data_IF_482833552323
#
_entry.id   IF_482833552323
#
_cell.length_a   1.000
_cell.length_b   1.000
_cell.length_c   1.000
_cell.angle_alpha   90.00
_cell.angle_beta   90.00
_cell.angle_gamma   90.00
#
_symmetry.space_group_name_H-M   'P 1'
#
loop_
_entity.id
_entity.type
_entity.pdbx_description
1 polymer ?
#
# COMPACT_ATOMS: atom_id res chain seq x y z
N UNK A 1 -25.88 -15.39 -64.77
CA UNK A 1 -24.53 -15.66 -65.76
C UNK A 1 -24.38 -17.11 -65.28
N UNK A 2 -24.62 -18.08 -66.14
CA UNK A 2 -24.58 -17.59 -67.41
C UNK A 2 -23.43 -17.36 -68.50
N UNK A 3 -22.55 -18.03 -68.48
CA UNK A 3 -21.87 -18.26 -70.02
C UNK A 3 -21.04 -19.89 -70.23
N UNK A 4 -21.23 -20.58 -70.79
CA UNK A 4 -20.69 -21.93 -71.42
C UNK A 4 -19.44 -21.14 -72.59
N UNK A 5 -18.25 -22.34 -72.54
CA UNK A 5 -17.89 -22.48 -74.25
C UNK A 5 -17.66 -23.73 -74.26
N UNK A 6 -17.63 -24.82 -74.45
CA UNK A 6 -17.25 -26.13 -75.41
C UNK A 6 -15.91 -26.00 -76.06
N UNK A 7 -15.58 -27.10 -75.90
CA UNK A 7 -15.18 -28.23 -76.60
C UNK A 7 -13.91 -28.00 -77.68
N UNK A 8 -12.87 -29.09 -77.39
CA UNK A 8 -12.11 -29.52 -78.31
C UNK A 8 -11.26 -30.77 -77.38
N UNK A 9 -11.06 -31.74 -77.66
CA UNK A 9 -11.30 -32.64 -78.78
C UNK A 9 -9.43 -32.92 -79.63
N UNK A 10 -9.09 -33.66 -78.57
CA UNK A 10 -7.65 -34.49 -78.97
C UNK A 10 -7.35 -35.80 -78.53
N UNK A 11 -6.93 -36.53 -78.76
CA UNK A 11 -6.47 -37.92 -78.20
C UNK A 11 -4.91 -37.95 -78.12
N UNK A 12 -4.48 -38.15 -77.25
CA UNK A 12 -3.19 -38.70 -77.16
C UNK A 12 -3.11 -40.43 -77.73
N UNK A 13 -1.66 -40.62 -78.37
CA UNK A 13 -2.35 -42.48 -78.72
C UNK A 13 -1.59 -42.77 -77.64
N UNK A 14 -2.29 -44.35 -77.70
CA UNK A 14 -1.91 -45.07 -76.82
C UNK A 14 -0.53 -45.54 -77.15
N UNK A 15 0.25 -45.50 -75.71
CA UNK A 15 1.33 -46.78 -76.11
C UNK A 15 2.97 -45.70 -75.54
N UNK A 16 3.11 -46.02 -74.38
CA UNK A 16 4.30 -45.89 -73.65
C UNK A 16 4.24 -46.18 -72.13
N UNK A 17 4.33 -47.62 -71.69
CA UNK A 17 4.24 -47.84 -70.16
C UNK A 17 5.62 -47.15 -69.84
N UNK A 18 5.19 -46.07 -69.12
CA UNK A 18 6.17 -45.13 -68.30
C UNK A 18 6.15 -45.99 -67.04
N UNK A 19 6.76 -46.98 -67.20
CA UNK A 19 7.55 -47.25 -65.67
C UNK A 19 7.52 -46.62 -65.09
N UNK A 20 7.12 -47.04 -63.24
CA UNK A 20 7.20 -45.77 -62.69
C UNK A 20 8.63 -46.31 -62.31
N UNK A 21 9.65 -45.03 -62.42
CA UNK A 21 11.03 -44.88 -62.16
C UNK A 21 10.95 -44.87 -60.61
N UNK A 22 11.25 -46.02 -59.90
CA UNK A 22 11.86 -45.88 -58.53
C UNK A 22 12.79 -45.45 -58.31
N UNK A 23 12.03 -43.93 -57.41
CA UNK A 23 12.78 -43.62 -56.85
C UNK A 23 14.04 -43.62 -56.41
N UNK A 24 15.53 -43.65 -56.28
CA UNK A 24 16.36 -44.25 -55.66
C UNK A 24 15.99 -44.01 -54.25
N UNK A 25 15.62 -44.18 -53.44
CA UNK A 25 15.32 -44.52 -52.14
C UNK A 25 16.83 -43.99 -51.73
N UNK A 26 17.22 -42.73 -51.95
CA UNK A 26 18.50 -42.10 -50.97
C UNK A 26 18.59 -42.22 -49.61
N UNK A 27 19.76 -43.40 -49.48
CA UNK A 27 19.80 -44.01 -48.13
C UNK A 27 20.48 -42.48 -46.75
N UNK A 28 19.78 -41.72 -46.55
CA UNK A 28 20.01 -40.63 -45.75
C UNK A 28 21.60 -41.05 -45.16
N UNK A 29 22.65 -39.78 -45.15
CA UNK A 29 23.82 -40.05 -44.69
C UNK A 29 23.96 -40.78 -42.84
N UNK A 30 24.80 -40.76 -42.68
CA UNK A 30 24.89 -41.30 -41.50
C UNK A 30 25.43 -39.52 -40.99
N UNK A 31 25.93 -38.88 -41.34
CA UNK A 31 26.15 -37.53 -41.23
C UNK A 31 24.82 -36.18 -41.01
N UNK A 32 24.29 -36.59 -42.31
CA UNK A 32 22.79 -36.37 -42.46
C UNK A 32 21.43 -36.40 -40.96
N UNK A 33 21.82 -37.77 -40.29
CA UNK A 33 21.56 -37.97 -39.39
C UNK A 33 21.76 -37.24 -38.10
N UNK A 34 22.79 -37.13 -38.04
CA UNK A 34 23.99 -36.53 -36.91
C UNK A 34 23.56 -35.13 -36.67
N UNK A 35 23.28 -34.41 -38.17
CA UNK A 35 23.08 -33.07 -38.42
C UNK A 35 21.59 -32.66 -37.63
N UNK A 36 20.84 -33.44 -38.44
CA UNK A 36 19.22 -33.67 -38.09
C UNK A 36 18.89 -33.96 -36.49
N UNK A 37 20.04 -34.35 -35.63
CA UNK A 37 19.94 -34.82 -34.43
C UNK A 37 20.36 -32.98 -33.28
N UNK A 38 21.54 -32.78 -33.97
CA UNK A 38 21.60 -31.80 -33.24
C UNK A 38 20.88 -30.11 -33.39
N UNK A 39 20.43 -29.94 -35.05
CA UNK A 39 18.95 -29.26 -34.78
C UNK A 39 18.35 -29.47 -33.78
N UNK A 40 17.85 -30.28 -33.81
CA UNK A 40 16.59 -31.31 -32.69
C UNK A 40 16.70 -30.70 -31.74
N UNK A 41 18.21 -30.62 -31.08
CA UNK A 41 18.00 -30.41 -30.19
C UNK A 41 18.93 -28.81 -29.69
N UNK A 42 19.05 -28.32 -30.55
CA UNK A 42 19.04 -26.55 -30.57
C UNK A 42 17.62 -26.01 -30.55
N UNK A 43 16.71 -26.87 -31.43
CA UNK A 43 15.14 -26.45 -31.19
C UNK A 43 14.34 -26.98 -30.33
N UNK A 44 14.60 -27.90 -29.53
CA UNK A 44 14.09 -27.82 -27.85
C UNK A 44 14.39 -27.35 -27.35
N UNK A 45 15.85 -26.92 -27.15
CA UNK A 45 16.72 -25.77 -26.42
C UNK A 45 15.88 -24.60 -26.25
N UNK A 46 16.31 -24.57 -27.38
CA UNK A 46 15.32 -23.09 -27.93
C UNK A 46 13.74 -23.24 -27.05
N UNK A 47 13.12 -23.82 -27.83
CA UNK A 47 11.72 -24.09 -27.22
C UNK A 47 11.20 -23.92 -25.76
N UNK A 48 12.40 -24.80 -24.63
CA UNK A 48 12.10 -25.00 -23.20
C UNK A 48 12.40 -23.54 -22.84
N UNK A 49 13.61 -23.04 -23.66
CA UNK A 49 13.89 -21.46 -22.56
C UNK A 49 13.02 -20.60 -22.90
N UNK A 50 12.05 -20.69 -24.36
CA UNK A 50 10.85 -19.54 -24.28
C UNK A 50 10.40 -20.24 -23.37
N UNK A 51 9.50 -21.23 -23.02
CA UNK A 51 8.94 -21.38 -22.73
C UNK A 51 8.84 -21.17 -21.01
N UNK A 52 10.11 -21.37 -20.67
CA UNK A 52 10.26 -21.06 -19.17
C UNK A 52 11.01 -19.48 -19.21
N UNK A 53 10.98 -18.93 -19.80
CA UNK A 53 11.01 -17.25 -19.80
C UNK A 53 9.16 -16.84 -19.94
N UNK A 54 8.69 -17.26 -20.95
CA UNK A 54 7.72 -16.88 -21.08
C UNK A 54 6.56 -17.07 -19.84
N UNK A 55 6.98 -17.93 -19.26
CA UNK A 55 6.26 -18.28 -17.72
C UNK A 55 6.49 -17.70 -16.67
N UNK A 56 7.80 -17.41 -16.90
CA UNK A 56 8.41 -16.31 -16.08
C UNK A 56 7.87 -15.07 -16.00
N UNK A 57 7.70 -14.53 -16.81
CA UNK A 57 7.43 -13.05 -17.34
C UNK A 57 5.82 -13.23 -16.89
N UNK A 58 4.70 -14.05 -17.43
CA UNK A 58 3.32 -14.78 -17.27
C UNK A 58 3.62 -14.34 -15.66
N UNK A 59 3.91 -15.01 -14.74
CA UNK A 59 3.91 -15.56 -13.06
C UNK A 59 4.56 -13.89 -12.54
N UNK A 60 5.66 -12.98 -12.97
CA UNK A 60 5.64 -12.03 -12.25
C UNK A 60 4.77 -11.08 -13.11
N UNK A 61 4.14 -11.02 -14.40
CA UNK A 61 2.98 -10.08 -14.74
C UNK A 61 1.71 -10.16 -13.64
N UNK A 62 1.67 -11.73 -13.39
CA UNK A 62 0.08 -12.02 -12.44
C UNK A 62 0.43 -11.60 -10.95
N UNK A 63 1.67 -11.88 -10.22
CA UNK A 63 1.94 -11.33 -9.66
C UNK A 63 1.67 -9.72 -8.74
N UNK A 64 2.26 -9.23 -9.93
CA UNK A 64 2.35 -7.56 -10.39
C UNK A 64 0.93 -6.98 -10.25
N UNK A 65 0.27 -8.03 -10.83
CA UNK A 65 -1.50 -7.66 -11.29
C UNK A 65 -2.39 -7.80 -9.40
N UNK A 66 -1.71 -9.00 -8.75
CA UNK A 66 -2.82 -8.89 -7.67
C UNK A 66 -1.79 -8.02 -6.92
N UNK A 67 -1.04 -7.84 -6.65
CA UNK A 67 -0.80 -6.39 -5.64
C UNK A 67 -1.08 -4.80 -6.17
N UNK A 68 -1.47 -4.96 -7.34
CA UNK A 68 -2.00 -3.38 -7.90
C UNK A 68 -3.52 -3.54 -7.09
N UNK A 69 -4.53 -4.42 -7.87
CA UNK A 69 -5.65 -4.83 -7.00
C UNK A 69 -5.74 -4.67 -5.88
N UNK A 70 -4.56 -5.45 -4.95
CA UNK A 70 -4.64 -5.28 -3.29
C UNK A 70 -4.90 -3.94 -3.04
N UNK A 71 -3.50 -3.32 -3.36
CA UNK A 71 -3.20 -1.47 -3.19
C UNK A 71 -4.82 -0.90 -3.51
N UNK A 72 -5.11 -0.95 -4.57
CA UNK A 72 -6.00 -0.47 -4.93
C UNK A 72 -7.64 -0.19 -4.30
N UNK A 73 -7.69 -1.93 -3.66
CA UNK A 73 -8.95 -1.61 -2.51
C UNK A 73 -8.40 -0.83 -1.41
N UNK A 74 -7.08 -1.37 -1.12
CA UNK A 74 -6.82 -0.32 0.36
C UNK A 74 -7.02 1.04 0.37
N UNK A 75 -5.91 1.51 -1.25
CA UNK A 75 -5.96 2.74 -1.33
C UNK A 75 -7.80 4.10 -1.56
N UNK A 76 -8.30 3.18 -1.79
CA UNK A 76 -9.92 3.46 -2.27
C UNK A 76 -11.07 3.09 -1.48
N UNK A 77 -10.33 2.66 -0.73
CA UNK A 77 -11.30 2.67 0.77
C UNK A 77 -11.58 3.53 1.74
N UNK A 78 -9.02 4.09 1.97
CA UNK A 78 -9.26 4.81 2.79
C UNK A 78 -9.12 6.46 1.84
N UNK A 79 -9.05 6.47 1.18
CA UNK A 79 -9.88 7.66 0.46
C UNK A 79 -11.17 7.71 0.78
N UNK A 80 -12.00 6.91 0.29
CA UNK A 80 -13.36 7.38 0.48
C UNK A 80 -13.77 7.39 1.84
N UNK A 81 -13.16 7.00 3.03
CA UNK A 81 -13.71 7.50 4.16
C UNK A 81 -12.77 8.99 4.50
N UNK A 82 -11.66 9.37 3.85
CA UNK A 82 -11.19 10.45 4.00
C UNK A 82 -11.87 11.78 3.33
N UNK A 83 -12.82 11.35 2.49
CA UNK A 83 -13.38 12.07 1.56
C UNK A 83 -14.32 12.80 2.20
N UNK A 84 -15.20 11.73 3.02
CA UNK A 84 -16.34 11.75 4.01
C UNK A 84 -16.00 12.19 5.46
N UNK A 85 -14.95 12.95 5.77
CA UNK A 85 -14.34 13.34 7.05
C UNK A 85 -15.19 14.56 7.76
N UNK A 86 -15.64 13.75 8.64
CA UNK A 86 -16.22 15.21 9.61
C UNK A 86 -15.75 16.21 10.04
N UNK A 87 -15.71 17.39 10.07
CA UNK A 87 -15.14 18.48 10.77
C UNK A 87 -15.69 18.95 11.65
N UNK A 88 -15.68 19.99 12.37
CA UNK A 88 -16.18 20.73 13.55
C UNK A 88 -15.45 22.00 13.55
N UNK A 89 -16.02 22.54 14.15
CA UNK A 89 -15.62 24.08 13.95
C UNK A 89 -15.68 25.03 15.66
N UNK A 90 -16.07 23.77 15.96
CA UNK A 90 -16.88 24.54 17.85
C UNK A 90 -16.58 23.47 19.19
N UNK A 91 -16.16 23.48 20.33
CA UNK A 91 -15.97 23.13 21.36
C UNK A 91 -17.58 22.45 21.97
N UNK A 92 -17.77 21.30 21.97
CA UNK A 92 -19.19 21.16 22.09
C UNK A 92 -19.03 20.73 23.53
N UNK A 93 -20.09 21.43 24.96
CA UNK A 93 -19.79 21.07 26.16
C UNK A 93 -21.20 20.59 27.04
N UNK A 94 -20.79 19.53 27.72
CA UNK A 94 -21.94 19.08 28.40
C UNK A 94 -22.50 19.99 29.10
N UNK A 95 -23.66 19.95 29.70
CA UNK A 95 -24.59 20.00 30.67
C UNK A 95 -24.08 20.78 32.05
N UNK A 96 -22.66 20.19 32.48
CA UNK A 96 -22.20 20.62 33.24
C UNK A 96 -20.54 21.86 32.81
N UNK A 97 -20.57 22.10 31.86
CA UNK A 97 -19.72 22.88 31.12
C UNK A 97 -18.21 21.79 30.75
N UNK A 98 -18.29 20.96 30.85
CA UNK A 98 -17.36 19.59 30.35
C UNK A 98 -17.03 19.57 28.76
N UNK A 99 -15.86 19.72 28.14
CA UNK A 99 -15.93 19.53 26.50
C UNK A 99 -16.34 18.21 26.45
N UNK A 100 -17.08 17.74 25.61
CA UNK A 100 -17.56 16.60 24.99
C UNK A 100 -16.22 16.22 24.39
N UNK A 101 -15.99 14.86 23.91
CA UNK A 101 -15.27 14.53 22.66
C UNK A 101 -14.97 15.10 21.28
N UNK A 102 -14.24 15.84 20.81
CA UNK A 102 -14.34 16.35 19.57
C UNK A 102 -14.12 15.34 18.64
N UNK A 103 -14.58 15.58 17.17
CA UNK A 103 -14.74 14.33 16.02
C UNK A 103 -13.29 15.08 15.73
N UNK A 104 -12.20 14.79 15.51
CA UNK A 104 -10.85 15.03 15.53
C UNK A 104 -10.00 14.15 14.54
N UNK A 105 -9.44 14.43 13.10
CA UNK A 105 -8.62 13.84 12.30
C UNK A 105 -6.95 13.84 13.16
N UNK A 106 -6.90 12.46 13.60
CA UNK A 106 -6.11 12.15 14.62
C UNK A 106 -4.81 10.98 13.77
N UNK A 107 -3.40 11.72 13.60
CA UNK A 107 -2.43 10.64 13.07
C UNK A 107 -1.24 10.91 13.87
N UNK A 108 -1.10 9.78 14.54
CA UNK A 108 0.07 9.52 15.29
C UNK A 108 1.19 8.06 14.91
N UNK A 109 2.07 7.62 15.53
CA UNK A 109 2.79 6.30 15.37
C UNK A 109 2.12 5.81 16.88
N UNK A 110 2.28 3.96 16.47
CA UNK A 110 1.89 3.24 17.22
C UNK A 110 3.08 3.00 18.29
N UNK A 111 3.28 2.21 19.25
CA UNK A 111 4.35 1.74 20.12
C UNK A 111 5.27 1.08 19.05
N UNK A 112 5.44 0.69 18.41
CA UNK A 112 6.01 -0.34 17.63
C UNK A 112 7.05 1.01 16.12
N UNK A 113 6.44 2.25 16.50
CA UNK A 113 6.33 3.42 15.24
C UNK A 113 6.02 3.41 14.29
N UNK A 114 4.48 2.69 13.95
CA UNK A 114 3.81 2.65 12.99
C UNK A 114 3.02 3.67 12.75
N UNK A 115 2.81 4.25 11.53
CA UNK A 115 1.59 5.25 11.41
C UNK A 115 0.60 4.58 11.08
N UNK A 116 -0.44 5.18 12.19
CA UNK A 116 -1.88 4.63 12.21
C UNK A 116 -3.05 6.29 12.38
N UNK A 117 -3.93 6.49 11.58
CA UNK A 117 -5.10 7.22 11.37
C UNK A 117 -6.31 7.21 12.06
N UNK A 118 -6.75 8.24 12.32
CA UNK A 118 -8.03 7.76 12.98
C UNK A 118 -9.00 9.62 12.94
N UNK A 119 -10.46 9.08 12.54
CA UNK A 119 -11.08 10.24 12.22
C UNK A 119 -12.35 10.07 12.40
N UNK A 120 -13.75 10.94 12.37
CA UNK A 120 -14.98 11.01 12.18
C UNK A 120 -15.11 10.97 10.93
N UNK A 121 -16.33 10.50 10.24
CA UNK A 121 -16.54 10.76 9.16
C UNK A 121 -18.09 10.63 9.40
N UNK A 122 -18.97 11.52 8.12
CA UNK A 122 -20.42 11.29 7.87
C UNK A 122 -20.67 10.16 6.82
N UNK A 123 -22.13 9.66 7.00
CA UNK A 123 -22.80 8.62 5.97
C UNK A 123 -23.61 7.35 6.70
N UNK A 124 -23.98 7.30 6.40
CA UNK A 124 -25.42 5.87 6.94
C UNK A 124 -25.03 4.50 6.73
N UNK A 125 -24.29 4.00 7.78
CA UNK A 125 -23.94 2.79 7.72
C UNK A 125 -24.75 1.20 7.58
N UNK A 126 -26.39 1.52 6.70
CA UNK A 126 -27.21 0.75 6.13
C UNK A 126 -26.41 0.19 4.79
N UNK A 127 -25.37 0.87 4.21
CA UNK A 127 -24.73 0.85 3.30
C UNK A 127 -23.29 -0.19 3.91
N UNK A 128 -22.91 -0.73 5.18
CA UNK A 128 -21.47 -0.59 5.23
C UNK A 128 -21.45 -2.12 6.73
N UNK A 129 -22.86 -2.26 7.23
CA UNK A 129 -23.04 -3.77 7.34
C UNK A 129 -24.35 -3.55 8.50
N UNK A 130 -25.03 -5.06 8.26
CA UNK A 130 -26.50 -5.15 8.66
C UNK A 130 -25.85 -5.26 10.73
N UNK A 131 -26.65 -4.34 11.19
CA UNK A 131 -26.34 -3.87 13.09
C UNK A 131 -26.15 -5.56 13.53
N UNK A 132 -24.78 -6.08 14.47
CA UNK A 132 -24.74 -7.23 14.71
C UNK A 132 -26.59 -7.83 15.65
N UNK A 133 -26.50 -9.28 15.81
CA UNK A 133 -27.63 -9.75 15.99
C UNK A 133 -27.82 -9.42 17.81
N UNK A 134 -29.23 -9.13 17.91
CA UNK A 134 -29.07 -8.50 19.29
C UNK A 134 -28.55 -6.90 20.00
N UNK A 135 -28.36 -6.23 18.92
CA UNK A 135 -27.73 -4.75 19.39
C UNK A 135 -29.45 -3.99 19.50
N UNK A 136 -30.26 -3.04 20.02
CA UNK A 136 -31.38 -2.94 20.06
C UNK A 136 -31.25 -1.82 19.56
N UNK A 137 -32.77 -2.01 18.47
CA UNK A 137 -32.87 -0.95 17.33
C UNK A 137 -33.25 0.60 17.92
N UNK A 138 -33.42 0.06 19.42
CA UNK A 138 -33.65 1.67 19.73
C UNK A 138 -32.01 2.60 20.38
N UNK A 139 -30.91 1.61 19.94
CA UNK A 139 -29.86 2.81 19.50
C UNK A 139 -30.11 3.85 18.15
N UNK A 140 -30.44 3.61 17.42
CA UNK A 140 -31.42 4.08 16.18
C UNK A 140 -32.60 5.14 16.80
N UNK A 141 -33.04 5.14 17.89
CA UNK A 141 -33.91 6.03 18.22
C UNK A 141 -33.66 7.50 19.03
N UNK A 142 -31.92 7.46 19.64
CA UNK A 142 -31.73 8.66 20.08
C UNK A 142 -31.55 9.78 19.18
N UNK A 143 -32.23 10.34 17.84
CA UNK A 143 -31.60 11.13 17.06
C UNK A 143 -32.45 12.47 17.79
N UNK A 144 -32.02 13.50 17.98
CA UNK A 144 -32.75 14.87 18.36
C UNK A 144 -32.63 15.23 16.79
N UNK A 145 -33.56 16.70 17.13
CA UNK A 145 -33.85 17.22 15.82
C UNK A 145 -32.37 18.30 15.13
N UNK A 146 -31.32 18.14 15.60
CA UNK A 146 -30.81 19.21 15.18
C UNK A 146 -29.23 18.40 14.98
N UNK A 147 -29.84 17.62 13.81
CA UNK A 147 -29.40 16.10 13.55
C UNK A 147 -28.34 16.31 12.24
N UNK A 148 -27.21 16.45 12.43
CA UNK A 148 -26.19 15.98 11.37
C UNK A 148 -26.30 14.21 11.30
N UNK A 149 -26.01 14.00 10.04
CA UNK A 149 -26.68 12.54 9.33
C UNK A 149 -25.47 11.45 10.42
N UNK A 150 -25.93 10.16 10.62
CA UNK A 150 -25.61 9.12 11.84
C UNK A 150 -23.49 9.45 11.63
N UNK A 151 -22.65 9.76 12.39
CA UNK A 151 -21.29 9.88 12.49
C UNK A 151 -20.74 8.70 13.47
N UNK A 152 -19.77 8.43 12.06
CA UNK A 152 -19.05 6.97 12.60
C UNK A 152 -17.49 7.42 12.72
N UNK A 153 -16.87 7.15 13.72
CA UNK A 153 -14.94 6.69 13.64
C UNK A 153 -14.52 6.05 13.44
N UNK A 154 -13.70 6.14 12.55
CA UNK A 154 -13.11 5.09 11.84
C UNK A 154 -11.60 5.44 11.82
N UNK A 155 -10.63 4.27 12.47
CA UNK A 155 -9.38 3.88 12.49
C UNK A 155 -8.80 2.91 11.39
N UNK A 156 -7.56 3.57 10.74
CA UNK A 156 -7.04 2.15 10.44
C UNK A 156 -4.96 2.00 11.07
N UNK A 157 -5.21 0.74 11.14
CA UNK A 157 -3.73 0.32 12.05
C UNK A 157 -3.50 -0.79 11.33
N UNK A 158 -2.25 -1.03 11.70
CA UNK A 158 -1.41 -2.47 11.25
C UNK A 158 -1.53 -3.39 12.40
N UNK A 159 -1.54 -4.90 12.38
CA UNK A 159 -1.77 -5.72 13.36
C UNK A 159 -1.16 -5.10 14.80
N UNK A 160 -1.10 -5.56 15.50
CA UNK A 160 -0.38 -5.48 17.63
C UNK A 160 1.03 -6.11 17.42
N UNK A 161 0.73 -7.62 16.54
CA UNK A 161 2.24 -8.26 15.88
C UNK A 161 2.96 -7.93 14.75
N UNK A 162 3.95 -7.56 15.22
CA UNK A 162 4.80 -6.72 13.91
C UNK A 162 4.92 -7.99 13.03
N UNK A 163 4.85 -9.55 13.38
CA UNK A 163 5.14 -10.54 12.31
C UNK A 163 4.03 -10.55 11.32
N UNK A 164 2.94 -10.23 11.67
CA UNK A 164 1.73 -10.09 10.40
C UNK A 164 1.52 -8.83 9.92
N UNK A 165 1.42 -8.99 8.96
CA UNK A 165 1.60 -7.94 7.94
C UNK A 165 -0.31 -7.87 7.62
N UNK A 166 -0.82 -7.52 8.29
CA UNK A 166 -2.40 -6.86 8.18
C UNK A 166 -2.97 -5.61 8.66
N UNK A 167 -3.35 -5.03 7.50
CA UNK A 167 -3.85 -3.56 7.96
C UNK A 167 -5.51 -4.10 8.36
N UNK A 168 -5.94 -3.71 9.54
CA UNK A 168 -6.89 -3.25 9.88
C UNK A 168 -7.82 -2.27 9.85
N UNK A 169 -9.11 -2.44 9.63
CA UNK A 169 -10.29 -1.06 9.54
C UNK A 169 -10.84 -1.03 10.85
N UNK A 170 -10.95 -0.36 11.75
CA UNK A 170 -12.04 -0.13 13.19
C UNK A 170 -13.32 0.56 12.43
N UNK A 171 -14.20 0.36 12.69
CA UNK A 171 -15.45 0.87 12.66
C UNK A 171 -16.43 1.26 13.81
N UNK A 172 -16.71 2.34 14.89
CA UNK A 172 -17.55 2.52 15.39
C UNK A 172 -18.45 3.43 15.18
N UNK A 173 -20.16 3.86 15.53
CA UNK A 173 -20.81 4.90 15.96
C UNK A 173 -20.26 5.77 17.00
N UNK A 174 -19.69 7.16 16.44
CA UNK A 174 -19.22 7.92 17.00
C UNK A 174 -20.67 8.75 18.15
N UNK A 175 -20.13 8.72 19.36
CA UNK A 175 -21.12 9.23 20.56
C UNK A 175 -19.69 10.26 21.00
N UNK A 176 -20.28 11.95 21.22
CA UNK A 176 -20.02 12.57 21.69
C UNK A 176 -19.60 12.64 23.21
N UNK A 177 -20.72 11.83 23.90
CA UNK A 177 -20.43 11.68 25.51
C UNK A 177 -19.64 10.51 25.95
N UNK A 178 -19.28 9.61 25.07
CA UNK A 178 -18.49 8.72 25.03
C UNK A 178 -16.86 8.99 25.09
N UNK A 179 -15.51 8.65 26.16
CA UNK A 179 -14.47 9.27 25.93
C UNK A 179 -13.82 8.08 25.34
N UNK A 180 -14.16 6.78 25.44
CA UNK A 180 -13.68 5.93 24.33
C UNK A 180 -12.79 6.27 22.73
N UNK A 181 -12.20 5.95 22.71
CA UNK A 181 -11.84 6.11 20.89
C UNK A 181 -11.06 4.62 20.33
N UNK A 182 -11.38 4.70 19.13
CA UNK A 182 -10.75 4.11 18.22
C UNK A 182 -9.15 4.51 17.89
N UNK A 183 -8.86 5.29 18.87
CA UNK A 183 -6.95 5.35 19.24
C UNK A 183 -6.79 5.81 20.52
N UNK A 184 -6.98 4.53 21.40
CA UNK A 184 -6.61 4.86 22.69
C UNK A 184 -5.37 5.42 23.31
N UNK A 185 -4.93 6.27 23.44
CA UNK A 185 -3.48 6.65 23.98
C UNK A 185 -2.60 5.51 24.42
N UNK A 186 -3.36 5.01 25.30
CA UNK A 186 -3.14 3.29 26.03
C UNK A 186 -3.28 2.60 24.82
N UNK A 187 -2.51 2.03 24.10
CA UNK A 187 -2.05 1.42 22.85
C UNK A 187 -2.95 0.34 22.44
N UNK A 188 -2.93 -0.23 21.49
CA UNK A 188 -3.20 -1.66 20.87
C UNK A 188 -2.17 -2.31 21.54
N UNK A 189 -2.14 -3.14 22.16
CA UNK A 189 -1.32 -3.68 22.99
C UNK A 189 -1.50 -4.96 22.38
N UNK A 190 -2.47 -5.44 22.02
CA UNK A 190 -2.68 -6.84 21.78
C UNK A 190 -4.13 -6.80 20.79
N UNK A 191 -4.22 -8.25 20.48
CA UNK A 191 -5.83 -8.75 19.76
C UNK A 191 -7.04 -8.48 20.75
N UNK A 192 -6.31 -9.03 22.14
CA UNK A 192 -7.63 -9.51 22.95
C UNK A 192 -7.64 -7.58 23.53
N UNK A 193 -7.61 -6.88 23.35
CA UNK A 193 -8.33 -5.99 23.61
C UNK A 193 -9.56 -5.43 23.55
N UNK A 194 -10.57 -5.51 23.95
CA UNK A 194 -12.07 -5.26 23.57
C UNK A 194 -12.05 -3.85 22.83
N UNK A 195 -11.57 -3.30 22.58
CA UNK A 195 -10.97 -2.42 21.38
C UNK A 195 -11.38 -2.95 20.10
N UNK A 196 -10.17 -4.39 20.31
CA UNK A 196 -9.90 -4.88 18.51
C UNK A 196 -10.95 -5.69 18.10
N UNK A 197 -12.46 -5.89 19.00
CA UNK A 197 -13.78 -6.27 18.39
C UNK A 197 -14.14 -5.45 17.50
N UNK A 198 -13.77 -3.92 17.13
CA UNK A 198 -14.24 -3.11 16.63
C UNK A 198 -13.75 -3.20 15.45
N UNK A 199 -12.03 -3.69 14.87
CA UNK A 199 -11.60 -3.82 14.15
C UNK A 199 -11.96 -4.92 13.22
N UNK A 200 -11.82 -4.84 11.76
CA UNK A 200 -12.29 -5.88 11.28
C UNK A 200 -10.68 -6.07 10.32
N UNK A 201 -10.32 -7.59 9.41
CA UNK A 201 -8.88 -7.52 8.88
C UNK A 201 -9.43 -6.95 7.68
N UNK A 202 -8.65 -5.74 6.79
CA UNK A 202 -8.97 -5.09 5.52
C UNK A 202 -7.96 -6.13 4.61
N UNK A 203 -6.68 -6.15 4.25
CA UNK A 203 -5.82 -6.94 3.62
C UNK A 203 -5.04 -7.42 4.46
N UNK A 204 -4.71 -8.91 3.64
CA UNK A 204 -3.16 -9.00 4.31
C UNK A 204 -1.93 -8.91 3.82
N UNK A 205 -0.31 -9.16 3.83
CA UNK A 205 0.52 -8.72 3.10
C UNK A 205 0.80 -6.89 3.21
N UNK A 206 0.09 -6.35 3.81
CA UNK A 206 0.50 -5.01 3.93
C UNK A 206 1.56 -4.62 4.76
N UNK A 207 2.53 -4.31 4.44
CA UNK A 207 3.65 -3.95 5.30
C UNK A 207 3.64 -2.84 5.72
N UNK A 208 3.35 -1.84 5.28
CA UNK A 208 2.95 -0.31 5.60
C UNK A 208 2.33 0.36 5.27
N UNK A 209 1.83 1.31 6.09
CA UNK A 209 0.47 2.43 5.00
C UNK A 209 1.56 3.84 6.09
N UNK A 210 1.48 4.73 5.56
CA UNK A 210 1.72 5.91 5.61
C UNK A 210 0.95 6.82 5.54
N UNK A 211 1.02 8.43 6.03
CA UNK A 211 -0.08 9.29 6.15
C UNK A 211 0.93 10.41 5.96
N UNK A 212 1.08 11.63 4.85
CA UNK A 212 1.92 12.61 5.20
C UNK A 212 1.01 14.31 4.62
N UNK A 213 0.70 14.86 5.34
CA UNK A 213 0.08 16.02 5.96
C UNK A 213 0.30 17.34 4.93
N UNK A 214 -0.47 17.72 4.06
CA UNK A 214 -0.20 18.83 3.04
C UNK A 214 -0.79 19.98 4.08
N UNK A 215 0.46 20.96 4.54
CA UNK A 215 -0.26 21.79 5.34
C UNK A 215 -0.14 23.56 4.54
N UNK A 216 -0.12 24.63 5.24
CA UNK A 216 -0.10 25.34 4.44
C UNK A 216 1.08 26.24 4.04
N UNK A 217 2.32 25.24 4.62
CA UNK A 217 3.77 25.30 4.45
C UNK A 217 3.94 24.47 3.64
N UNK A 218 3.28 23.59 3.04
CA UNK A 218 3.86 22.76 2.60
C UNK A 218 4.00 22.98 0.81
N UNK A 219 5.42 22.60 0.83
CA UNK A 219 5.25 22.62 -1.12
C UNK A 219 6.05 21.47 -1.75
N UNK A 220 6.53 20.37 -1.11
CA UNK A 220 6.58 19.41 -1.37
C UNK A 220 6.48 18.20 -0.65
N UNK A 221 6.28 16.84 -0.98
CA UNK A 221 6.44 15.62 -0.54
C UNK A 221 7.64 14.99 0.20
N UNK A 222 8.97 15.78 -0.05
CA UNK A 222 10.00 15.26 0.21
C UNK A 222 10.21 15.46 2.16
N UNK A 223 10.04 14.09 2.64
CA UNK A 223 10.43 14.53 4.18
C UNK A 223 11.51 15.23 4.59
N UNK A 224 12.53 15.17 3.61
CA UNK A 224 14.16 15.37 4.30
C UNK A 224 13.75 17.18 4.12
N UNK A 225 13.00 17.53 3.59
CA UNK A 225 12.54 19.42 4.06
C UNK A 225 11.60 19.56 5.12
N UNK A 226 12.64 20.23 6.25
CA UNK A 226 11.76 20.38 7.29
C UNK A 226 10.60 21.22 7.52
N UNK A 227 9.19 21.07 7.53
CA UNK A 227 8.16 21.97 7.35
C UNK A 227 9.15 23.51 7.93
N UNK A 228 8.78 24.49 7.66
CA UNK A 228 9.02 25.72 7.14
C UNK A 228 8.15 27.07 7.05
N UNK A 229 7.69 27.78 7.73
CA UNK A 229 6.92 29.16 7.07
C UNK A 229 7.39 29.59 5.92
N UNK A 230 7.05 29.81 4.84
CA UNK A 230 7.45 30.12 3.44
C UNK A 230 7.34 32.35 3.57
N UNK A 231 8.14 32.28 4.26
CA UNK A 231 8.73 34.09 4.12
C UNK A 231 8.20 34.39 2.67
N UNK A 232 7.08 35.65 2.43
CA UNK A 232 7.19 36.12 1.27
C UNK A 232 8.07 37.14 1.10
N UNK A 233 9.03 36.84 -0.29
CA UNK A 233 9.98 38.03 -0.60
C UNK A 233 11.61 36.88 -0.09
N UNK A 234 11.51 35.82 -0.13
CA UNK A 234 12.94 35.06 0.09
C UNK A 234 12.79 34.03 -0.71
N UNK A 235 14.40 33.85 -1.74
CA UNK A 235 13.89 32.49 -2.47
C UNK A 235 13.09 31.65 -1.74
N UNK A 236 12.91 30.60 -2.64
CA UNK A 236 11.67 29.81 -2.68
C UNK A 236 12.39 28.69 -1.80
N UNK A 237 11.65 28.58 -0.50
CA UNK A 237 12.76 27.58 0.31
C UNK A 237 11.50 26.78 0.34
N UNK A 238 12.01 24.99 0.09
CA UNK A 238 11.19 24.23 0.04
C UNK A 238 11.19 24.12 1.69
N UNK A 239 9.31 23.28 2.04
CA UNK A 239 9.14 22.95 2.70
C UNK A 239 8.54 21.59 2.75
N UNK A 240 8.56 20.72 3.66
CA UNK A 240 8.11 19.55 3.46
C UNK A 240 6.69 18.83 4.30
N UNK A 241 6.21 18.02 3.85
CA UNK A 241 5.06 17.52 4.74
C UNK A 241 5.08 17.31 5.99
N UNK A 242 4.00 17.47 6.74
CA UNK A 242 3.59 16.96 8.59
C UNK A 242 3.41 15.35 8.25
N UNK A 243 3.57 14.47 8.68
CA UNK A 243 3.59 13.46 9.20
C UNK A 243 2.84 12.37 10.42
N UNK A 244 2.65 14.16 11.48
CA UNK A 244 1.51 13.86 12.41
C UNK A 244 0.54 14.62 12.39
N UNK A 245 -0.54 14.14 12.84
CA UNK A 245 -1.64 15.26 12.76
C UNK A 245 -2.69 15.18 13.83
N UNK A 246 -2.55 16.24 14.78
CA UNK A 246 -4.12 16.39 15.71
C UNK A 246 -4.95 17.88 15.52
N UNK A 247 -5.81 17.43 14.96
CA UNK A 247 -6.86 18.49 14.56
C UNK A 247 -7.61 19.59 15.09
N UNK A 248 -7.45 18.93 16.87
CA UNK A 248 -7.72 19.91 18.02
C UNK A 248 -6.72 20.89 18.56
N UNK A 249 -4.75 20.14 18.09
CA UNK A 249 -4.31 21.01 18.44
C UNK A 249 -3.67 20.73 19.63
N UNK A 250 -4.08 20.04 20.64
CA UNK A 250 -3.59 19.13 21.98
C UNK A 250 -3.31 18.43 22.17
N UNK A 251 -3.64 17.24 22.02
CA UNK A 251 -3.32 15.95 22.29
C UNK A 251 -2.05 15.80 21.62
N UNK A 252 -1.18 16.17 20.51
CA UNK A 252 -0.35 15.72 20.22
C UNK A 252 0.93 16.88 20.64
N UNK A 253 1.57 16.79 21.13
CA UNK A 253 2.83 18.18 21.92
C UNK A 253 4.12 18.07 20.65
N UNK A 254 3.98 16.74 19.68
CA UNK A 254 5.19 16.99 18.72
C UNK A 254 4.57 17.66 17.46
N UNK A 255 3.08 17.74 17.54
CA UNK A 255 2.65 18.34 15.95
C UNK A 255 2.71 19.62 15.63
N UNK A 256 3.65 19.94 14.78
CA UNK A 256 4.00 21.19 14.37
C UNK A 256 2.78 22.13 14.53
N UNK A 257 1.38 22.09 14.64
CA UNK A 257 0.83 23.04 15.07
C UNK A 257 0.34 23.10 16.43
N UNK A 258 1.43 22.51 17.44
CA UNK A 258 0.24 22.26 18.67
C UNK A 258 0.12 23.39 19.18
N UNK A 259 -0.93 23.92 20.28
CA UNK A 259 -1.28 25.02 21.09
C UNK A 259 -1.16 23.94 22.06
N UNK A 260 -0.91 25.06 23.38
CA UNK A 260 -0.92 24.88 24.99
C UNK A 260 -2.13 25.39 25.27
N UNK A 261 -2.72 25.82 24.64
CA UNK A 261 -4.00 26.94 25.03
C UNK A 261 -4.90 25.69 25.66
N UNK A 262 -5.47 25.83 26.62
CA UNK A 262 -6.75 25.72 26.40
C UNK A 262 -8.26 26.39 26.84
N UNK A 263 -8.02 27.56 25.74
CA UNK A 263 -9.09 28.39 25.36
C UNK A 263 -10.38 27.16 24.94
N UNK A 264 -11.35 26.76 25.52
CA UNK A 264 -12.60 26.39 24.93
C UNK A 264 -13.50 26.92 24.15
N UNK A 265 -13.18 28.46 24.48
CA UNK A 265 -13.96 29.75 23.81
C UNK A 265 -13.75 29.66 22.56
N UNK A 266 -12.89 29.82 21.92
CA UNK A 266 -11.73 29.51 20.57
C UNK A 266 -11.35 28.62 19.83
N UNK A 267 -12.51 27.27 19.86
CA UNK A 267 -11.94 26.24 19.30
C UNK A 267 -11.03 26.57 17.79
N UNK A 268 -9.71 26.34 17.80
CA UNK A 268 -8.84 26.44 16.19
C UNK A 268 -8.67 24.84 15.74
N UNK A 269 -9.76 24.47 15.05
CA UNK A 269 -9.25 23.10 14.95
C UNK A 269 -9.10 23.23 13.31
N UNK A 270 -7.90 22.47 13.23
CA UNK A 270 -7.05 22.36 11.65
C UNK A 270 -7.45 21.27 11.21
N UNK A 271 -7.46 21.19 9.71
CA UNK A 271 -7.97 20.04 9.01
C UNK A 271 -6.60 19.87 7.70
N UNK A 272 -5.94 19.60 7.21
CA UNK A 272 -4.82 19.11 6.34
C UNK A 272 -5.94 19.63 4.69
N UNK A 273 -4.99 20.21 3.84
CA UNK A 273 -5.86 20.09 2.50
C UNK A 273 -5.80 18.59 1.74
N UNK A 274 -4.80 18.14 1.73
CA UNK A 274 -4.29 17.17 0.93
C UNK A 274 -3.66 16.14 2.15
N UNK A 275 -3.81 14.91 1.76
CA UNK A 275 -3.72 13.83 2.64
C UNK A 275 -2.87 12.68 1.93
N UNK A 276 -1.61 12.48 1.98
CA UNK A 276 -0.96 11.76 0.90
C UNK A 276 -1.15 10.16 1.67
N UNK A 277 -1.88 9.28 0.55
CA UNK A 277 -2.00 8.01 1.74
C UNK A 277 -0.87 7.00 0.80
N UNK A 278 0.10 6.58 1.50
CA UNK A 278 0.94 5.24 0.92
C UNK A 278 0.53 3.96 1.88
N UNK A 279 0.68 2.72 1.02
CA UNK A 279 0.55 1.94 1.32
C UNK A 279 1.47 0.52 0.32
N UNK A 280 2.21 -0.24 1.05
CA UNK A 280 3.27 -0.82 0.69
C UNK A 280 3.00 -2.46 1.55
N UNK A 281 2.52 -3.13 -0.52
CA UNK A 281 1.87 -4.33 -0.18
C UNK A 281 3.06 -5.50 -1.06
N UNK A 282 3.03 -6.78 0.17
CA UNK A 282 4.14 -7.57 -0.15
C UNK A 282 3.43 -8.31 -1.34
N UNK A 283 4.37 -8.64 -1.95
CA UNK A 283 4.66 -9.68 -3.87
C UNK A 283 4.41 -10.84 -3.01
N UNK A 284 3.19 -11.30 -3.24
CA UNK A 284 2.42 -12.90 -3.50
C UNK A 284 3.26 -14.07 -4.04
N UNK A 285 4.19 -13.64 -4.71
CA UNK A 285 5.40 -14.46 -5.94
C UNK A 285 6.17 -15.67 -5.20
N UNK A 286 5.86 -16.41 -5.56
CA UNK A 286 7.31 -17.30 -4.76
C UNK A 286 8.19 -17.65 -5.07
N UNK A 287 8.59 -16.27 -6.03
CA UNK A 287 10.13 -16.18 -5.86
C UNK A 287 10.62 -15.30 -4.89
N UNK A 288 9.78 -14.73 -3.80
CA UNK A 288 9.24 -13.71 -2.65
C UNK A 288 9.58 -14.25 -1.67
N UNK A 289 9.83 -15.46 -1.50
CA UNK A 289 9.63 -15.91 -0.51
C UNK A 289 11.24 -16.64 -0.43
N UNK A 290 11.64 -16.53 0.76
CA UNK A 290 13.54 -16.78 1.29
C UNK A 290 14.12 -15.88 0.88
N UNK A 291 13.99 -14.95 0.93
CA UNK A 291 14.89 -13.81 0.85
C UNK A 291 15.27 -13.82 2.04
N UNK A 292 17.04 -13.95 2.58
CA UNK A 292 17.45 -13.58 3.78
C UNK A 292 18.97 -12.97 3.71
N UNK A 293 18.99 -12.59 4.77
CA UNK A 293 20.56 -11.98 5.28
C UNK A 293 21.44 -12.93 5.36
N UNK A 294 22.48 -13.20 3.63
CA UNK A 294 23.57 -13.78 3.88
C UNK A 294 24.62 -13.78 4.36
N UNK A 295 25.15 -12.10 5.14
CA UNK A 295 25.72 -11.96 6.30
C UNK A 295 25.08 -11.10 7.42
N UNK A 296 25.70 -11.43 8.84
CA UNK A 296 25.02 -10.53 9.82
C UNK A 296 25.52 -8.86 9.94
N UNK A 297 24.26 -8.32 9.74
CA UNK A 297 24.36 -6.58 9.52
C UNK A 297 24.81 -5.96 11.07
N UNK A 298 25.12 -5.26 11.38
CA UNK A 298 24.94 -4.22 12.39
C UNK A 298 24.61 -2.56 12.19
N UNK A 299 24.22 -2.09 12.95
CA UNK A 299 23.60 -0.40 12.78
C UNK A 299 24.32 -0.12 11.78
N UNK A 300 25.00 0.42 11.84
CA UNK A 300 26.32 0.41 10.62
C UNK A 300 26.26 0.16 9.35
N UNK A 301 25.76 -0.61 9.03
CA UNK A 301 26.29 -1.29 7.70
C UNK A 301 25.50 -0.42 6.50
N UNK A 302 26.28 -0.72 5.42
CA UNK A 302 26.08 0.67 4.43
C UNK A 302 26.01 -0.38 3.48
N UNK A 303 25.86 -1.66 3.68
CA UNK A 303 25.60 -2.76 2.60
C UNK A 303 24.92 -3.91 3.70
N UNK A 304 24.16 -4.59 2.31
CA UNK A 304 23.38 -5.74 2.80
C UNK A 304 23.78 -6.72 2.07
N UNK A 305 24.46 -7.97 2.30
CA UNK A 305 24.29 -9.47 1.57
C UNK A 305 23.43 -10.16 1.77
N UNK A 306 22.49 -10.77 0.51
CA UNK A 306 21.02 -11.31 0.69
C UNK A 306 21.67 -12.87 -0.20
N UNK A 307 20.75 -13.71 0.32
CA UNK A 307 20.98 -14.76 -0.83
C UNK A 307 20.44 -14.90 -1.89
N UNK A 308 19.67 -13.76 -2.31
CA UNK A 308 19.41 -13.23 -3.80
C UNK A 308 18.54 -12.21 -3.81
N UNK A 309 18.43 -11.66 -4.61
CA UNK A 309 17.68 -9.98 -4.81
C UNK A 309 16.22 -10.32 -5.51
N UNK A 310 16.46 -11.23 -6.35
CA UNK A 310 14.96 -11.86 -7.34
C UNK A 310 13.41 -10.98 -6.81
N UNK A 311 13.07 -10.47 -7.34
CA UNK A 311 11.65 -9.85 -6.88
C UNK A 311 11.57 -9.00 -6.00
N UNK A 312 12.97 -8.18 -5.83
CA UNK A 312 13.05 -6.74 -5.38
C UNK A 312 12.56 -5.63 -6.05
N UNK A 313 11.86 -4.51 -5.95
CA UNK A 313 11.76 -3.47 -6.44
C UNK A 313 13.29 -2.99 -7.26
N UNK A 314 13.16 -1.90 -8.34
CA UNK A 314 14.40 -1.62 -8.81
C UNK A 314 15.03 -0.80 -7.82
N UNK A 315 16.13 -0.33 -7.72
CA UNK A 315 16.39 1.07 -6.74
C UNK A 315 16.25 2.15 -7.07
N UNK A 316 16.21 3.00 -6.71
CA UNK A 316 15.37 3.34 -5.04
C UNK A 316 14.75 2.44 -4.63
N UNK A 317 15.05 1.44 -3.32
CA UNK A 317 13.66 1.07 -2.92
C UNK A 317 13.79 0.82 -1.28
N UNK A 318 12.63 0.09 -0.98
CA UNK A 318 12.92 -0.71 1.01
C UNK A 318 12.61 -1.93 0.93
N UNK A 319 13.26 -2.17 1.83
CA UNK A 319 12.68 -3.93 2.74
C UNK A 319 12.44 -3.09 4.06
N UNK A 320 12.21 -5.06 4.43
CA UNK A 320 12.22 -4.49 6.01
C UNK A 320 12.73 -5.98 6.41
N UNK A 321 13.05 -5.91 7.32
CA UNK A 321 14.43 -7.00 8.50
C UNK A 321 13.73 -7.00 9.90
N UNK A 322 13.00 -7.73 10.24
CA UNK A 322 12.37 -7.88 11.55
C UNK A 322 11.34 -6.57 11.26
N UNK A 323 11.89 -6.01 12.04
CA UNK A 323 10.69 -4.61 12.72
C UNK A 323 11.60 -3.28 11.91
N UNK A 324 12.76 -3.54 11.42
CA UNK A 324 13.49 -2.51 10.65
C UNK A 324 13.07 -2.04 9.17
N UNK A 325 12.65 -0.84 8.66
CA UNK A 325 13.35 -0.84 7.54
C UNK A 325 14.48 -0.29 6.93
N UNK A 326 14.72 -0.53 6.02
CA UNK A 326 15.97 -0.02 5.54
C UNK A 326 15.79 0.43 4.26
N UNK A 327 15.99 1.61 3.70
CA UNK A 327 16.13 2.08 2.60
C UNK A 327 17.35 1.95 1.38
N UNK A 328 17.52 1.55 0.16
CA UNK A 328 18.53 1.19 -0.54
C UNK A 328 19.11 2.14 -1.94
N UNK A 329 19.92 2.56 -2.09
CA UNK A 329 20.41 3.14 -3.58
C UNK A 329 20.72 2.62 -4.39
N UNK A 330 21.22 1.31 -4.11
CA UNK A 330 21.98 0.32 -5.01
C UNK A 330 21.11 -1.18 -4.87
N UNK A 331 21.57 -2.00 -6.02
CA UNK A 331 20.94 -3.48 -6.30
C UNK A 331 21.61 -4.16 -7.48
N UNK A 332 22.25 -5.09 -6.45
CA UNK A 332 23.43 -6.03 -7.65
C UNK A 332 22.28 -7.18 -7.80
N UNK A 333 22.48 -8.53 -7.86
CA UNK A 333 22.25 -10.30 -7.85
C UNK A 333 22.23 -10.44 -6.49
N UNK A 334 22.59 -9.96 -5.54
CA UNK A 334 22.58 -10.26 -4.18
C UNK A 334 23.07 -9.75 -2.83
N UNK A 335 22.88 -8.55 -3.48
CA UNK A 335 23.51 -7.11 -2.51
C UNK A 335 22.34 -5.65 -2.80
N UNK A 336 22.52 -5.05 -1.84
CA UNK A 336 21.74 -3.87 -1.52
C UNK A 336 22.58 -2.71 -1.27
N UNK A 337 23.37 -1.91 -1.73
CA UNK A 337 24.17 -0.82 -1.82
C UNK A 337 23.46 0.20 -1.28
N UNK A 338 24.83 1.55 -0.46
CA UNK A 338 23.67 2.73 -0.51
C UNK A 338 22.79 2.93 0.75
N UNK A 339 23.07 2.08 1.61
CA UNK A 339 21.57 2.07 2.66
C UNK A 339 21.50 3.03 3.35
N UNK A 340 20.31 3.20 3.53
CA UNK A 340 19.95 4.36 4.54
C UNK A 340 19.23 3.56 5.68
N UNK A 341 19.64 3.14 7.19
CA UNK A 341 18.51 2.51 8.48
C UNK A 341 18.20 3.22 8.71
N UNK A 342 17.46 2.58 9.45
CA UNK A 342 15.93 3.08 10.12
C UNK A 342 15.21 3.91 9.30
N UNK A 343 15.02 3.63 8.18
CA UNK A 343 14.13 4.24 7.20
C UNK A 343 12.46 4.19 8.26
N UNK A 344 11.36 5.14 7.60
CA UNK A 344 10.18 4.60 8.30
C UNK A 344 9.52 5.10 9.77
N UNK A 345 10.19 5.55 10.61
CA UNK A 345 10.56 5.37 11.99
C UNK A 345 11.13 4.40 12.27
N UNK A 346 11.22 3.94 11.67
CA UNK A 346 11.90 2.54 12.80
C UNK A 346 13.96 3.28 13.17
N UNK A 347 14.09 1.88 14.05
CA UNK A 347 15.97 2.33 14.42
C UNK A 347 16.04 1.06 13.90
N UNK A 348 17.98 1.54 13.26
CA UNK A 348 18.88 0.47 13.03
C UNK A 348 18.77 -0.33 14.07
N UNK A 349 18.95 -1.30 13.88
CA UNK A 349 19.71 -2.78 14.39
C UNK A 349 20.31 -3.54 13.82
N UNK A 350 20.81 -4.71 14.91
CA UNK A 350 21.60 -5.63 14.37
C UNK A 350 21.20 -6.68 14.20
N UNK A 351 21.06 -7.29 12.77
CA UNK A 351 20.62 -8.74 12.54
C UNK A 351 21.47 -10.04 12.11
N UNK A 352 21.40 -11.07 12.58
CA UNK A 352 22.24 -12.13 12.66
C UNK A 352 21.79 -12.65 10.79
N UNK A 353 22.88 -13.49 10.61
CA UNK A 353 22.10 -14.13 9.31
C UNK A 353 21.13 -15.19 9.22
N UNK A 354 20.84 -15.05 8.15
CA UNK A 354 19.54 -15.97 7.74
C UNK A 354 18.40 -15.25 8.00
N UNK A 355 18.32 -14.08 8.82
CA UNK A 355 16.97 -12.97 9.28
C UNK A 355 16.04 -13.23 7.73
N UNK A 356 15.26 -13.11 7.69
CA UNK A 356 13.92 -13.12 6.79
C UNK A 356 13.92 -11.15 6.13
N UNK A 357 14.14 -11.41 4.99
CA UNK A 357 14.26 -9.97 4.24
C UNK A 357 12.20 -9.58 3.45
N UNK A 358 11.77 -8.59 4.03
CA UNK A 358 10.05 -8.97 3.20
C UNK A 358 10.29 -7.37 2.46
N UNK A 359 9.82 -7.78 1.81
CA UNK A 359 9.98 -6.22 0.45
C UNK A 359 8.38 -6.48 -0.23
N UNK A 360 8.35 -5.32 -0.68
CA UNK A 360 6.73 -4.75 -1.49
C UNK A 360 7.13 -3.79 -2.40
N UNK A 361 5.43 -3.43 -3.06
CA UNK A 361 5.56 -2.18 -3.97
C UNK A 361 5.30 -1.31 -3.14
N UNK A 362 5.36 -0.23 -3.36
CA UNK A 362 4.89 1.39 -2.75
C UNK A 362 3.50 1.97 -3.59
N UNK A 363 2.61 2.13 -3.38
CA UNK A 363 1.33 2.62 -3.72
C UNK A 363 1.03 3.86 -2.97
N UNK A 364 0.93 4.92 -4.30
CA UNK A 364 0.48 6.22 -3.19
C UNK A 364 -0.89 6.98 -4.40
N UNK A 365 -1.69 7.66 -3.05
CA UNK A 365 -2.68 8.46 -3.89
C UNK A 365 -2.72 9.84 -3.13
N UNK A 366 -3.22 10.84 -3.44
CA UNK A 366 -3.42 12.03 -2.75
C UNK A 366 -4.93 12.07 -2.51
N UNK A 367 -5.36 12.61 -1.39
CA UNK A 367 -6.71 12.83 -1.05
C UNK A 367 -6.90 14.26 -0.78
N UNK A 368 -7.96 14.77 -1.49
CA UNK A 368 -8.07 16.36 -0.64
C UNK A 368 -9.18 16.06 -0.19
N UNK A 369 -9.06 16.96 1.20
CA UNK A 369 -10.60 17.18 2.28
C UNK A 369 -11.21 18.38 1.92
N UNK A 370 -12.59 18.19 1.81
CA UNK A 370 -13.64 18.81 1.46
C UNK A 370 -13.27 19.80 3.10
N UNK A 371 -13.19 19.24 4.23
CA UNK A 371 -13.03 20.44 5.33
C UNK A 371 -11.93 20.77 5.38
N UNK A 372 -11.02 21.12 4.73
CA UNK A 372 -9.86 21.72 4.64
C UNK A 372 -10.11 22.65 5.40
N UNK A 373 -8.85 23.32 6.61
CA UNK A 373 -8.97 24.22 7.31
C UNK A 373 -7.16 24.82 7.84
N UNK A 374 -7.08 26.08 7.70
CA UNK A 374 -5.41 26.46 7.72
C UNK A 374 -5.76 26.71 9.25
N UNK A 375 -4.28 26.57 9.89
CA UNK A 375 -3.93 26.77 10.99
C UNK A 375 -4.10 28.48 11.24
N UNK A 376 -4.86 28.97 12.41
CA UNK A 376 -4.62 30.16 12.41
C UNK A 376 -3.42 30.77 13.17
N UNK A 377 -2.39 31.58 13.05
CA UNK A 377 -0.99 32.16 13.96
C UNK A 377 -1.56 31.82 14.96
N UNK A 378 -0.32 31.44 15.97
CA UNK A 378 -0.81 31.30 17.45
C UNK A 378 -0.73 33.24 18.01
#
# INVERSE_FOLDING_TARGET
MKTDKKTTGLRPPPGADASPVASPSAGMTLIELLVAFVVLLMLIGALVTLTTRSLETWTSGEARKDMYDRAQVVLDLISSDLRNVYAENEWILDKNAKPLSAPALQADLDKNNRPRIRFVRGGNEAVLLEPPPGMPRDAAAAIPSDFYGPLWEVAYVLDPDPARNVLYRGIRAFDRKRTETLLNPIEYVSRTDPLWAKFRPMESGVLYVGYKFWTQFTTTWDETQPIREVVKGRAKQSSGPEQRWDSTRKDDRNFHFYRKSTDFKDPDFVYPEIIQVSVTVESGSPDTHGVRLGDPVDERSTYLHLTHTRGLPDAPGLVRIDGEWVEYGEKSSSDLGQLKRGARHTKAASHPVGTPVQFGETFTTEVRLPVHREAQEP
#
